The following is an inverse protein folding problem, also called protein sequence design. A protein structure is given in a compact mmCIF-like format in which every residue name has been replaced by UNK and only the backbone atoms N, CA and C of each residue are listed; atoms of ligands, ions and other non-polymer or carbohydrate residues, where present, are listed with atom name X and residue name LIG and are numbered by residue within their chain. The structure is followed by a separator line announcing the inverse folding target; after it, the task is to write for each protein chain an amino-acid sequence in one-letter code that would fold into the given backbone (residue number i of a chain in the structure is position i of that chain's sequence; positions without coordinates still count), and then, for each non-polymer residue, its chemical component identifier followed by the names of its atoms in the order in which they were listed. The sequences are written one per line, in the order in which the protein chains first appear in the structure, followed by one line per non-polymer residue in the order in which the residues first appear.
data_IF_127439584679
#
_entry.id   IF_127439584679
#
_cell.length_a   1.000
_cell.length_b   1.000
_cell.length_c   1.000
_cell.angle_alpha   90.00
_cell.angle_beta   90.00
_cell.angle_gamma   90.00
#
_symmetry.space_group_name_H-M   'P 1'
#
loop_
_entity.id
_entity.type
_entity.pdbx_description
1 polymer ?
#
# COMPACT_ATOMS: atom_id res chain seq x y z
N UNK A 1 -38.00 -8.63 -5.71
CA UNK A 1 -36.66 -9.26 -4.67
C UNK A 1 -37.79 -9.45 -3.29
N UNK A 2 -38.04 -10.85 -2.75
CA UNK A 2 -38.74 -11.05 -1.82
C UNK A 2 -37.73 -10.38 -0.61
N UNK A 3 -38.21 -9.97 1.01
CA UNK A 3 -37.55 -9.67 1.43
C UNK A 3 -36.81 -11.10 2.92
N UNK A 4 -37.10 -12.13 2.22
CA UNK A 4 -36.33 -13.58 2.57
C UNK A 4 -35.17 -13.68 1.80
N UNK A 5 -35.12 -13.20 0.93
CA UNK A 5 -34.07 -13.13 -0.70
C UNK A 5 -32.84 -12.26 0.02
N UNK A 6 -33.49 -10.86 0.37
CA UNK A 6 -32.54 -10.18 0.99
C UNK A 6 -31.65 -10.52 2.27
N UNK A 7 -32.72 -11.26 3.26
CA UNK A 7 -32.11 -11.68 4.59
C UNK A 7 -31.18 -12.71 4.79
N UNK A 8 -31.19 -13.47 3.38
CA UNK A 8 -30.68 -14.92 2.97
C UNK A 8 -29.06 -14.12 2.28
N UNK A 9 -29.15 -12.79 1.47
CA UNK A 9 -28.30 -12.16 1.23
C UNK A 9 -27.45 -11.80 2.05
N UNK A 10 -28.25 -10.98 3.46
CA UNK A 10 -27.22 -10.78 4.34
C UNK A 10 -26.57 -11.50 5.40
N UNK A 11 -27.39 -12.45 6.02
CA UNK A 11 -26.86 -13.61 6.44
C UNK A 11 -26.00 -14.33 6.07
N UNK A 12 -25.85 -14.50 4.15
CA UNK A 12 -24.80 -15.00 3.55
C UNK A 12 -23.03 -14.05 3.31
N UNK A 13 -23.76 -12.88 3.73
CA UNK A 13 -22.48 -11.56 3.58
C UNK A 13 -21.66 -11.18 5.05
N UNK A 14 -22.96 -11.53 6.17
CA UNK A 14 -22.56 -11.21 7.44
C UNK A 14 -22.05 -12.69 8.34
N UNK A 15 -22.36 -13.84 7.48
CA UNK A 15 -22.90 -15.31 7.96
C UNK A 15 -20.77 -15.71 8.73
N UNK A 16 -20.29 -15.34 7.52
CA UNK A 16 -18.65 -15.38 7.72
C UNK A 16 -17.83 -14.25 8.85
N UNK A 17 -19.02 -13.54 9.53
CA UNK A 17 -18.11 -12.79 10.54
C UNK A 17 -18.09 -13.88 11.87
N UNK A 18 -17.05 -14.30 12.42
CA UNK A 18 -16.57 -15.19 13.51
C UNK A 18 -16.68 -13.65 14.09
N UNK A 19 -17.13 -14.04 15.87
CA UNK A 19 -16.86 -13.34 16.64
C UNK A 19 -15.68 -13.13 17.23
N UNK A 20 -15.01 -11.55 16.92
CA UNK A 20 -13.54 -10.95 17.18
C UNK A 20 -12.98 -11.93 18.35
N UNK A 21 -12.14 -12.23 18.24
CA UNK A 21 -11.48 -13.35 19.12
C UNK A 21 -10.52 -12.72 20.07
N UNK A 22 -9.96 -12.71 21.13
CA UNK A 22 -8.79 -11.83 21.51
C UNK A 22 -7.89 -11.47 20.80
N UNK A 23 -7.08 -12.17 20.53
CA UNK A 23 -6.23 -11.82 19.00
C UNK A 23 -7.07 -10.89 18.19
N UNK A 24 -7.49 -10.62 17.93
CA UNK A 24 -8.18 -9.31 16.69
C UNK A 24 -8.11 -8.06 17.10
N UNK A 25 -8.91 -8.43 18.96
CA UNK A 25 -8.62 -7.08 19.39
C UNK A 25 -7.15 -6.51 20.05
N UNK A 26 -6.44 -7.47 20.09
CA UNK A 26 -4.84 -7.06 20.21
C UNK A 26 -4.08 -6.41 19.20
N UNK A 27 -4.65 -7.31 18.23
CA UNK A 27 -4.24 -6.36 16.64
C UNK A 27 -4.47 -5.63 16.21
N UNK A 28 -5.72 -5.45 16.37
CA UNK A 28 -6.69 -3.98 15.96
C UNK A 28 -6.02 -2.46 17.43
N UNK A 29 -5.73 -3.12 18.51
CA UNK A 29 -5.40 -1.90 19.35
C UNK A 29 -3.90 -1.60 18.92
N UNK A 30 -2.71 -3.06 18.52
CA UNK A 30 -1.37 -2.34 18.69
C UNK A 30 -1.25 -1.23 17.30
N UNK A 31 -2.64 -2.04 16.22
CA UNK A 31 -2.09 -1.37 14.89
C UNK A 31 -2.62 -0.09 14.83
N UNK A 32 -3.77 0.46 15.68
CA UNK A 32 -4.30 1.50 16.12
C UNK A 32 -2.98 2.36 16.93
N UNK A 33 -2.83 1.83 17.68
CA UNK A 33 -1.45 2.51 18.23
C UNK A 33 -0.14 3.05 17.64
N UNK A 34 0.55 2.45 16.44
CA UNK A 34 1.64 2.23 15.92
C UNK A 34 1.26 3.55 14.98
N UNK A 35 0.04 3.69 14.66
CA UNK A 35 -0.38 4.01 13.31
C UNK A 35 -0.53 5.50 14.03
N UNK A 36 -0.94 5.63 15.31
CA UNK A 36 -1.20 6.73 15.77
C UNK A 36 0.30 7.48 16.28
N UNK A 37 1.08 6.67 16.82
CA UNK A 37 2.53 7.13 17.22
C UNK A 37 3.09 7.25 15.85
N UNK A 38 3.55 6.92 14.99
CA UNK A 38 3.70 7.08 13.19
C UNK A 38 3.18 8.59 12.81
N UNK A 39 2.00 9.01 13.10
CA UNK A 39 1.39 10.23 12.81
C UNK A 39 1.65 11.27 13.79
N UNK A 40 1.76 11.15 15.04
CA UNK A 40 2.69 12.01 16.51
C UNK A 40 4.18 12.47 15.83
N UNK A 41 4.68 11.32 15.59
CA UNK A 41 6.11 11.47 15.12
C UNK A 41 6.36 12.37 13.71
N UNK A 42 5.26 12.19 12.39
CA UNK A 42 5.39 12.97 11.30
C UNK A 42 4.97 14.34 11.46
N UNK A 43 4.28 14.73 12.66
CA UNK A 43 3.68 15.82 12.98
C UNK A 43 5.24 16.78 13.66
N UNK A 44 5.75 16.02 14.87
CA UNK A 44 6.59 16.14 15.80
C UNK A 44 7.90 16.61 14.62
N UNK A 45 8.19 16.26 13.32
CA UNK A 45 8.59 16.40 12.47
C UNK A 45 8.95 17.13 11.30
N UNK A 46 7.17 17.63 11.38
CA UNK A 46 7.03 19.20 10.91
C UNK A 46 6.74 18.24 9.30
N UNK A 47 6.54 17.43 8.44
CA UNK A 47 6.33 16.65 7.55
C UNK A 47 5.28 17.41 6.68
N UNK A 48 5.52 17.27 5.65
CA UNK A 48 4.33 17.83 4.63
C UNK A 48 2.92 17.01 4.55
N UNK A 49 2.86 16.06 4.56
CA UNK A 49 2.09 14.72 4.74
C UNK A 49 2.34 13.81 5.64
N UNK A 50 2.14 14.40 6.83
CA UNK A 50 2.07 13.55 7.75
C UNK A 50 0.89 12.32 7.59
N UNK A 51 0.04 12.24 7.04
CA UNK A 51 -1.18 11.24 6.85
C UNK A 51 -0.52 9.86 6.06
N UNK A 52 0.94 10.00 5.48
CA UNK A 52 1.05 9.09 4.64
C UNK A 52 1.77 7.84 5.58
N UNK A 53 2.11 8.57 6.69
CA UNK A 53 2.53 8.03 7.80
C UNK A 53 2.19 6.75 8.52
N UNK A 54 0.88 7.31 8.77
CA UNK A 54 -0.33 6.46 9.71
C UNK A 54 -0.62 5.53 8.09
N UNK A 55 -1.28 5.94 6.98
CA UNK A 55 -1.38 5.00 6.38
C UNK A 55 -0.60 4.10 5.82
N UNK A 56 0.97 4.04 5.81
CA UNK A 56 1.98 3.08 5.88
C UNK A 56 2.04 2.12 6.96
N UNK A 57 1.64 2.64 7.92
CA UNK A 57 1.40 1.43 8.92
C UNK A 57 0.54 0.47 8.76
N UNK A 58 -0.53 1.22 8.35
CA UNK A 58 -2.31 0.49 8.04
C UNK A 58 -1.75 -0.99 6.81
N UNK A 59 -1.02 -0.29 5.82
CA UNK A 59 -0.77 -1.29 4.92
C UNK A 59 -0.05 -2.37 5.15
N UNK A 60 1.34 -2.21 6.14
CA UNK A 60 1.89 -2.81 6.34
C UNK A 60 1.03 -3.83 7.31
N UNK A 61 0.84 -3.55 8.15
CA UNK A 61 0.17 -4.23 9.24
C UNK A 61 -0.56 -5.47 8.87
N UNK A 62 0.04 -6.29 8.99
CA UNK A 62 -0.27 -8.04 9.22
C UNK A 62 -0.84 -8.86 10.37
N UNK A 63 -1.56 -9.91 10.61
CA UNK A 63 -1.51 -10.84 12.17
C UNK A 63 -0.79 -11.35 12.14
N UNK A 64 0.03 -11.63 11.14
CA UNK A 64 1.85 -12.61 11.32
C UNK A 64 2.86 -11.50 10.99
N UNK A 65 3.66 -11.76 12.10
CA UNK A 65 4.77 -11.11 12.27
C UNK A 65 6.23 -10.95 10.80
N UNK A 66 6.22 -12.10 10.76
CA UNK A 66 6.94 -12.21 9.33
C UNK A 66 6.44 -11.88 7.82
N UNK A 67 5.50 -11.74 8.12
CA UNK A 67 4.67 -10.81 6.87
C UNK A 67 4.47 -9.43 7.08
N UNK A 68 4.61 -9.33 8.02
CA UNK A 68 5.16 -7.65 8.39
C UNK A 68 6.32 -7.02 7.48
N UNK A 69 7.43 -8.03 8.23
CA UNK A 69 8.93 -7.82 8.07
C UNK A 69 8.90 -7.76 6.60
N UNK A 70 8.05 -8.67 5.53
CA UNK A 70 9.00 -8.68 4.38
C UNK A 70 8.04 -7.72 3.38
N UNK A 71 6.33 -7.34 3.78
CA UNK A 71 6.47 -6.20 3.54
C UNK A 71 6.85 -5.03 3.61
N UNK A 72 7.48 -5.00 4.58
CA UNK A 72 7.83 -3.63 5.18
C UNK A 72 9.58 -3.49 4.22
N UNK A 73 10.09 -4.42 4.31
CA UNK A 73 11.11 -4.74 3.42
C UNK A 73 11.26 -4.24 1.61
N UNK A 74 9.59 -4.71 1.30
CA UNK A 74 9.26 -4.47 -0.15
C UNK A 74 9.49 -3.31 -0.20
N UNK A 75 8.60 -2.73 0.41
CA UNK A 75 7.94 -1.21 -0.05
C UNK A 75 8.86 -0.49 0.64
N UNK A 76 9.92 -0.50 1.43
CA UNK A 76 11.22 0.43 1.04
C UNK A 76 12.20 0.27 -0.19
N UNK A 77 11.74 -1.14 -0.87
CA UNK A 77 12.78 -1.39 -2.06
C UNK A 77 12.07 -0.47 -3.09
N UNK A 78 10.59 -0.73 -3.27
CA UNK A 78 9.72 -0.14 -4.42
C UNK A 78 9.69 1.03 -4.26
N UNK A 79 9.17 1.62 -2.86
CA UNK A 79 9.93 3.30 -3.10
C UNK A 79 11.06 4.02 -3.36
N UNK A 80 12.34 3.30 -2.86
CA UNK A 80 13.29 3.35 -3.44
C UNK A 80 13.97 3.52 -5.07
N UNK A 81 13.20 2.23 -5.81
CA UNK A 81 13.63 1.55 -6.81
C UNK A 81 12.43 2.87 -7.53
N UNK A 82 11.30 3.08 -7.21
CA UNK A 82 10.19 4.22 -7.82
C UNK A 82 10.69 5.60 -8.14
N UNK A 83 10.95 6.14 -6.59
CA UNK A 83 11.91 7.35 -6.28
C UNK A 83 13.02 7.46 -7.77
N UNK A 84 14.03 6.55 -7.52
CA UNK A 84 15.04 6.36 -8.74
C UNK A 84 14.23 6.92 -10.23
N UNK A 85 13.51 6.05 -10.46
CA UNK A 85 13.01 5.89 -11.73
C UNK A 85 12.11 7.03 -12.01
N UNK A 86 11.63 7.79 -10.80
CA UNK A 86 10.88 9.31 -10.99
C UNK A 86 12.33 10.29 -11.39
N UNK A 87 12.83 10.89 -10.43
CA UNK A 87 14.63 10.82 -11.03
C UNK A 87 14.78 10.94 -12.04
N UNK A 88 14.93 10.04 -12.93
CA UNK A 88 15.80 9.51 -13.84
C UNK A 88 14.75 9.60 -15.22
N UNK A 89 13.38 9.72 -15.11
CA UNK A 89 12.25 10.31 -15.95
C UNK A 89 12.68 11.51 -15.71
N UNK A 90 12.28 12.29 -15.16
CA UNK A 90 12.14 13.32 -14.87
C UNK A 90 13.55 14.00 -15.58
N UNK A 91 14.57 13.30 -15.43
CA UNK A 91 15.80 14.37 -15.70
C UNK A 91 16.06 14.25 -17.20
N UNK A 92 15.59 13.05 -17.50
CA UNK A 92 15.69 12.69 -19.30
C UNK A 92 14.45 13.21 -19.90
N UNK A 93 13.24 13.52 -19.52
CA UNK A 93 12.00 13.87 -20.31
C UNK A 93 11.27 15.01 -19.77
N UNK A 94 12.02 15.86 -18.82
CA UNK A 94 11.29 16.47 -18.19
C UNK A 94 10.59 18.07 -18.61
N UNK A 95 11.89 18.10 -19.87
CA UNK A 95 11.36 19.13 -20.72
C UNK A 95 9.96 18.72 -22.05
N UNK A 96 9.72 17.74 -21.90
CA UNK A 96 8.52 17.55 -22.83
C UNK A 96 7.28 16.71 -22.44
N UNK A 97 6.58 17.80 -21.80
CA UNK A 97 5.22 16.55 -21.20
C UNK A 97 4.34 15.49 -21.66
N UNK A 98 4.85 15.01 -22.86
CA UNK A 98 4.20 14.29 -23.94
C UNK A 98 5.40 13.31 -23.51
N UNK A 99 6.43 13.07 -23.53
CA UNK A 99 7.36 12.49 -23.19
C UNK A 99 7.52 11.70 -22.36
N UNK A 100 7.64 12.88 -21.00
CA UNK A 100 7.34 12.34 -19.06
C UNK A 100 6.18 11.36 -19.26
N UNK A 101 4.85 11.67 -19.83
CA UNK A 101 3.49 10.96 -19.07
C UNK A 101 3.51 9.53 -20.32
N UNK A 102 4.66 9.31 -21.01
CA UNK A 102 4.92 8.25 -21.96
C UNK A 102 5.66 7.33 -21.20
N UNK A 103 7.11 7.97 -20.72
CA UNK A 103 7.72 7.16 -19.94
C UNK A 103 7.54 7.28 -18.38
N UNK A 104 6.73 7.35 -17.62
CA UNK A 104 6.13 6.60 -17.02
C UNK A 104 4.75 5.92 -17.03
N UNK A 105 3.99 6.09 -17.93
CA UNK A 105 3.12 5.29 -18.80
C UNK A 105 3.74 3.71 -19.30
N UNK A 106 5.38 3.64 -19.43
CA UNK A 106 6.15 2.44 -19.89
C UNK A 106 6.43 1.81 -18.77
N UNK A 107 7.23 2.59 -17.61
CA UNK A 107 7.38 2.46 -16.37
C UNK A 107 6.29 2.11 -15.72
N UNK A 108 5.34 2.17 -15.19
CA UNK A 108 4.00 1.65 -14.54
C UNK A 108 3.44 0.80 -15.32
N UNK A 109 3.64 0.09 -16.95
CA UNK A 109 3.49 -0.95 -17.22
C UNK A 109 4.69 -2.01 -17.04
N UNK A 110 5.87 -1.55 -17.04
CA UNK A 110 6.46 -2.66 -16.29
C UNK A 110 6.30 -3.42 -15.24
N UNK A 111 6.08 -2.10 -14.27
CA UNK A 111 6.00 -2.30 -12.73
C UNK A 111 4.77 -3.40 -12.46
N UNK A 112 3.60 -3.44 -13.22
CA UNK A 112 2.49 -3.81 -13.50
C UNK A 112 2.74 -5.43 -13.58
N UNK A 113 3.53 -5.61 -15.00
CA UNK A 113 3.45 -6.70 -15.55
C UNK A 113 4.89 -7.81 -14.57
N UNK A 114 5.58 -7.16 -14.52
CA UNK A 114 6.33 -7.65 -12.91
C UNK A 114 5.28 -8.18 -11.59
N UNK A 115 4.43 -7.23 -11.04
CA UNK A 115 3.94 -7.45 -10.05
C UNK A 115 2.66 -9.02 -10.56
N UNK A 116 2.02 -8.64 -12.03
CA UNK A 116 1.68 -9.70 -12.35
C UNK A 116 2.26 -11.02 -12.63
N UNK A 117 3.55 -10.99 -12.59
CA UNK A 117 4.40 -12.39 -13.18
C UNK A 117 4.72 -12.66 -11.52
N UNK A 118 4.36 -11.97 -10.30
CA UNK A 118 5.28 -12.51 -9.49
C UNK A 118 4.01 -12.58 -8.14
N UNK A 119 3.94 -13.68 -7.90
CA UNK A 119 2.94 -14.37 -6.83
C UNK A 119 2.66 -14.20 -5.49
N UNK A 120 4.17 -13.45 -4.83
CA UNK A 120 4.52 -13.65 -3.58
C UNK A 120 4.77 -12.15 -3.32
N UNK A 121 5.03 -11.46 -1.69
CA UNK A 121 4.87 -10.45 -1.44
C UNK A 121 5.94 -9.69 -2.21
N UNK A 122 6.87 -9.55 -3.18
CA UNK A 122 7.38 -9.34 -3.84
C UNK A 122 6.64 -8.48 -5.21
N UNK A 123 5.43 -9.38 -5.29
CA UNK A 123 5.10 -8.28 -6.39
C UNK A 123 3.84 -6.76 -5.97
N UNK A 124 3.97 -6.76 -4.39
CA UNK A 124 3.89 -5.86 -4.13
C UNK A 124 4.84 -4.69 -3.96
N UNK A 125 6.21 -4.89 -4.04
CA UNK A 125 7.25 -4.25 -4.44
C UNK A 125 6.76 -3.70 -5.41
N UNK A 126 6.50 -4.01 -6.39
CA UNK A 126 7.12 -4.16 -7.94
C UNK A 126 5.76 -3.23 -8.29
N UNK A 127 4.65 -3.20 -7.34
CA UNK A 127 3.43 -2.71 -8.07
C UNK A 127 4.02 -0.84 -6.75
N UNK A 128 4.15 -1.06 -6.26
CA UNK A 128 4.86 0.16 -5.33
C UNK A 128 5.68 0.99 -5.91
N UNK A 129 6.84 0.45 -6.24
CA UNK A 129 7.70 0.76 -7.30
C UNK A 129 6.72 2.24 -8.77
N UNK A 130 6.02 1.16 -9.08
CA UNK A 130 5.39 2.27 -10.35
C UNK A 130 4.63 3.25 -9.59
N UNK A 131 3.19 3.03 -8.74
CA UNK A 131 2.99 4.38 -8.13
C UNK A 131 3.69 4.81 -7.58
N UNK A 132 5.07 5.15 -6.91
CA UNK A 132 5.66 5.66 -6.25
C UNK A 132 6.14 7.03 -7.00
N UNK A 133 6.49 6.59 -8.44
CA UNK A 133 6.93 7.29 -9.84
C UNK A 133 6.18 8.03 -10.14
N UNK A 134 4.81 8.11 -9.91
CA UNK A 134 4.02 8.76 -10.37
C UNK A 134 3.49 9.99 -9.39
N UNK A 135 4.00 9.77 -8.14
CA UNK A 135 3.81 10.82 -6.44
C UNK A 135 4.52 11.66 -6.70
N UNK A 136 6.10 11.44 -7.05
CA UNK A 136 6.80 12.32 -7.15
C UNK A 136 7.00 13.09 -8.30
#
# INVERSE_FOLDING_TARGET
MSLARLKDLIEAGFGGLTPPTRSDWIFALRTASAGLIALLSAYALRLDHPQWAMMTVFIVAQPVAGMVLAKGFYRLIGTLAGGLAAIGITSLFGANPWLLLAGLAIWIGICTLVSSLLRNPEAYGAALAGYTAMII
#
